data_IF_358150170851
#
_entry.id   IF_358150170851
#
_cell.length_a   1.000
_cell.length_b   1.000
_cell.length_c   1.000
_cell.angle_alpha   90.00
_cell.angle_beta   90.00
_cell.angle_gamma   90.00
#
_symmetry.space_group_name_H-M   'P 1'
#
loop_
_entity.id
_entity.type
_entity.pdbx_description
1 polymer ?
#
# COMPACT_ATOMS: atom_id res chain seq x y z
N UNK A 1 27.12 -27.75 7.05
CA UNK A 1 26.76 -26.18 7.23
C UNK A 1 26.47 -25.51 6.12
N UNK A 2 25.10 -25.68 5.70
CA UNK A 2 24.23 -24.39 5.32
C UNK A 2 24.79 -23.19 5.83
N UNK A 3 25.55 -21.96 5.38
CA UNK A 3 25.04 -20.41 5.62
C UNK A 3 23.81 -20.28 5.47
N UNK A 4 22.96 -19.84 6.52
CA UNK A 4 21.65 -19.25 6.55
C UNK A 4 21.69 -18.18 5.48
N UNK A 5 21.66 -18.76 4.10
CA UNK A 5 21.70 -17.16 2.91
C UNK A 5 20.24 -16.78 3.64
N UNK A 6 20.69 -15.24 3.66
CA UNK A 6 19.52 -14.30 3.37
C UNK A 6 18.76 -14.32 2.56
N UNK A 7 17.44 -13.98 2.76
CA UNK A 7 16.80 -13.61 1.55
C UNK A 7 16.84 -11.94 1.19
N UNK A 8 16.88 -12.18 -0.19
CA UNK A 8 17.15 -10.70 -0.66
C UNK A 8 15.81 -9.95 -0.73
N UNK A 9 15.49 -8.63 -0.56
CA UNK A 9 14.63 -7.34 -0.44
C UNK A 9 15.15 -6.43 -1.72
N UNK A 10 14.82 -5.93 -2.72
CA UNK A 10 15.34 -4.70 -2.73
C UNK A 10 13.78 -3.67 -3.37
N UNK A 11 14.23 -2.19 -2.87
CA UNK A 11 13.54 -0.97 -3.28
C UNK A 11 13.93 -0.04 -3.82
N UNK A 12 13.23 0.21 -4.31
CA UNK A 12 13.92 1.47 -5.10
C UNK A 12 13.43 2.88 -4.59
N UNK A 13 13.87 3.98 -4.56
CA UNK A 13 13.43 5.06 -3.57
C UNK A 13 14.17 5.94 -3.91
N UNK A 14 13.99 7.56 -3.68
CA UNK A 14 14.45 8.73 -3.51
C UNK A 14 14.71 9.34 -2.26
N UNK A 15 15.36 9.96 -1.76
CA UNK A 15 15.38 10.35 -0.04
C UNK A 15 13.99 11.10 0.49
N UNK A 16 13.18 11.47 -0.43
CA UNK A 16 11.96 12.15 0.42
C UNK A 16 11.25 11.34 0.53
N UNK A 17 11.29 10.16 0.09
CA UNK A 17 10.34 8.53 0.41
C UNK A 17 11.17 7.86 1.76
N UNK A 18 12.14 8.54 2.12
CA UNK A 18 12.51 7.69 3.17
C UNK A 18 11.43 7.28 3.81
N UNK A 19 10.53 8.24 5.22
CA UNK A 19 9.06 7.79 5.45
C UNK A 19 8.76 6.63 5.65
N UNK A 20 8.55 6.52 3.71
CA UNK A 20 7.52 4.88 3.35
C UNK A 20 8.73 4.26 3.47
N UNK A 21 9.70 4.19 3.10
CA UNK A 21 11.04 3.13 2.83
C UNK A 21 11.11 2.35 4.80
N UNK A 22 10.90 3.02 5.32
CA UNK A 22 10.98 3.07 6.68
C UNK A 22 10.01 1.78 7.00
N UNK A 23 8.84 2.66 6.42
CA UNK A 23 7.52 1.97 6.92
C UNK A 23 7.45 0.55 6.01
N UNK A 24 7.84 0.25 5.31
CA UNK A 24 7.97 -0.84 4.17
C UNK A 24 8.72 -1.94 4.85
N UNK A 25 10.25 -1.18 5.30
CA UNK A 25 10.84 -2.16 5.98
C UNK A 25 10.52 -2.69 7.49
N UNK A 26 9.74 -1.85 7.79
CA UNK A 26 9.26 -2.11 9.58
C UNK A 26 8.51 -3.29 9.22
N UNK A 27 7.31 -2.99 8.55
CA UNK A 27 6.10 -3.94 8.35
C UNK A 27 7.10 -5.49 7.96
N UNK A 28 8.06 -5.10 7.05
CA UNK A 28 8.73 -6.90 6.71
C UNK A 28 9.27 -7.36 7.77
N UNK A 29 10.25 -6.94 9.07
CA UNK A 29 10.69 -6.81 10.08
C UNK A 29 10.02 -7.35 11.23
N UNK A 30 8.18 -6.86 11.17
CA UNK A 30 7.94 -7.62 12.19
C UNK A 30 7.51 -8.96 12.07
N UNK A 31 7.26 -9.51 10.83
CA UNK A 31 7.23 -11.25 10.43
C UNK A 31 8.17 -11.40 9.77
N UNK A 32 9.22 -10.98 9.41
CA UNK A 32 10.49 -11.87 8.87
C UNK A 32 11.78 -11.84 9.29
N UNK A 33 12.73 -12.50 9.57
CA UNK A 33 14.29 -12.28 10.03
C UNK A 33 15.11 -12.84 8.82
N UNK A 34 16.27 -12.79 8.50
CA UNK A 34 17.27 -13.17 7.67
C UNK A 34 16.87 -12.47 6.44
N UNK A 35 16.68 -11.48 6.40
CA UNK A 35 16.78 -10.10 5.46
C UNK A 35 17.87 -9.14 5.02
N UNK A 36 18.42 -9.56 3.67
CA UNK A 36 19.24 -8.44 3.32
C UNK A 36 18.41 -7.71 2.76
N UNK A 37 18.36 -6.35 2.55
CA UNK A 37 17.89 -5.17 2.20
C UNK A 37 18.78 -4.77 1.48
N UNK A 38 18.03 -4.33 0.01
CA UNK A 38 18.93 -3.73 -0.71
C UNK A 38 18.35 -2.43 -1.21
N UNK A 39 18.71 -1.34 -0.85
CA UNK A 39 18.10 0.18 -1.39
C UNK A 39 18.90 0.80 -2.51
N UNK A 40 18.35 0.26 -3.91
CA UNK A 40 18.33 1.48 -5.19
C UNK A 40 18.32 2.43 -5.19
N UNK A 41 19.26 3.73 -4.91
CA UNK A 41 19.10 5.09 -4.86
C UNK A 41 19.90 6.05 -5.02
N UNK A 42 20.25 7.25 -5.18
CA UNK A 42 21.08 8.64 -5.81
C UNK A 42 21.42 9.59 -4.46
N UNK A 43 20.48 9.36 -3.92
CA UNK A 43 20.20 10.59 -3.14
C UNK A 43 20.41 10.32 -1.27
N UNK A 44 19.62 9.23 -0.53
CA UNK A 44 20.25 8.72 0.94
C UNK A 44 21.17 8.94 1.58
N UNK A 45 21.68 9.80 2.33
CA UNK A 45 22.21 9.63 3.68
C UNK A 45 23.16 8.58 4.29
N UNK A 46 24.61 8.32 3.98
CA UNK A 46 24.90 7.67 4.60
C UNK A 46 25.04 7.31 6.46
N UNK A 47 24.76 7.57 6.92
CA UNK A 47 23.82 7.84 8.32
C UNK A 47 23.33 7.82 8.13
N UNK A 48 21.84 7.80 7.41
CA UNK A 48 20.49 7.15 7.47
C UNK A 48 20.61 5.56 6.73
N UNK A 49 22.02 5.20 6.57
CA UNK A 49 22.00 3.81 6.32
C UNK A 49 22.54 3.23 7.73
N UNK A 50 23.54 3.65 8.09
CA UNK A 50 24.40 3.61 9.24
C UNK A 50 23.25 3.85 10.40
N UNK A 51 22.77 4.14 10.91
CA UNK A 51 21.85 4.19 11.96
C UNK A 51 20.59 3.20 11.53
N UNK A 52 20.48 2.87 10.27
CA UNK A 52 19.11 1.89 10.17
C UNK A 52 20.08 0.33 10.56
N UNK A 53 20.53 0.41 9.84
CA UNK A 53 21.92 -1.18 10.26
C UNK A 53 21.66 -1.48 11.76
N UNK A 54 22.23 -0.64 12.50
CA UNK A 54 22.39 -0.71 13.84
C UNK A 54 20.93 -1.18 14.58
N UNK A 55 19.59 -1.02 14.33
CA UNK A 55 18.43 -1.11 14.62
C UNK A 55 18.29 -2.55 13.88
N UNK A 56 18.27 -3.11 12.19
CA UNK A 56 18.35 -4.13 11.78
C UNK A 56 19.29 -5.31 12.07
N UNK A 57 20.09 -5.17 12.37
CA UNK A 57 21.23 -6.16 12.99
C UNK A 57 20.50 -6.76 14.37
N UNK A 58 19.47 -6.06 15.15
CA UNK A 58 19.03 -6.31 16.40
C UNK A 58 17.90 -7.77 16.32
N UNK A 59 17.50 -7.55 15.10
CA UNK A 59 16.40 -8.13 14.46
C UNK A 59 16.95 -9.03 12.92
N UNK A 60 18.48 -9.70 12.43
CA UNK A 60 18.76 -10.56 12.06
C UNK A 60 18.33 -9.92 10.79
N UNK A 61 18.25 -8.56 10.10
CA UNK A 61 18.41 -8.22 9.28
C UNK A 61 19.77 -7.19 8.50
N UNK A 62 20.02 -6.63 7.39
CA UNK A 62 20.71 -5.61 7.16
C UNK A 62 20.11 -5.18 5.94
N UNK A 63 20.73 -3.70 5.75
CA UNK A 63 20.48 -3.28 4.88
C UNK A 63 22.14 -2.71 3.67
N UNK A 64 22.06 -2.86 2.56
CA UNK A 64 22.98 -2.44 1.53
C UNK A 64 23.02 -1.19 0.91
N UNK A 65 23.47 -0.33 0.54
CA UNK A 65 22.86 0.87 -0.18
C UNK A 65 23.45 0.78 -1.56
N UNK A 66 22.82 0.50 -2.22
CA UNK A 66 23.08 0.09 -3.35
C UNK A 66 22.91 1.31 -4.63
N UNK A 67 23.85 2.09 -4.12
CA UNK A 67 24.01 3.80 -4.83
C UNK A 67 23.96 3.96 -6.30
N UNK A 68 23.19 4.08 -7.27
CA UNK A 68 23.51 4.63 -8.44
C UNK A 68 24.64 5.74 -8.57
N UNK A 69 25.36 6.12 -9.28
CA UNK A 69 25.96 7.00 -9.55
C UNK A 69 26.46 6.84 -11.04
N UNK A 70 27.01 8.32 -11.56
CA UNK A 70 27.27 8.50 -12.53
C UNK A 70 27.96 7.23 -13.89
N UNK A 71 28.68 6.76 -13.02
CA UNK A 71 29.50 5.45 -13.85
C UNK A 71 29.04 4.44 -14.11
N UNK A 72 27.62 4.32 -12.82
CA UNK A 72 26.47 2.68 -13.51
C UNK A 72 25.33 3.41 -14.86
N UNK A 73 25.73 4.99 -15.29
CA UNK A 73 24.86 5.44 -16.25
C UNK A 73 25.61 5.48 -17.40
N UNK A 74 26.56 6.31 -17.36
CA UNK A 74 27.78 6.20 -18.46
C UNK A 74 27.87 5.14 -19.21
N UNK A 75 27.77 3.88 -18.74
CA UNK A 75 27.74 3.10 -19.30
C UNK A 75 26.53 2.65 -20.20
N UNK A 76 25.66 3.27 -21.25
CA UNK A 76 24.29 3.04 -21.28
C UNK A 76 24.16 4.59 -22.29
N UNK A 77 24.03 4.67 -23.80
CA UNK A 77 23.51 6.03 -23.94
C UNK A 77 22.47 6.51 -24.19
N UNK A 78 22.06 7.15 -22.51
CA UNK A 78 20.38 7.20 -22.31
C UNK A 78 20.65 8.87 -22.06
N UNK A 79 19.47 9.60 -22.14
CA UNK A 79 19.74 11.03 -21.78
C UNK A 79 18.39 11.19 -20.36
N UNK A 80 17.72 10.33 -20.21
CA UNK A 80 16.48 9.81 -19.47
C UNK A 80 16.97 9.79 -17.79
N UNK A 81 16.41 10.90 -17.08
CA UNK A 81 15.86 11.04 -15.57
C UNK A 81 15.61 9.02 -14.67
N UNK A 82 16.72 8.59 -14.68
CA UNK A 82 16.64 7.44 -14.29
C UNK A 82 16.33 7.27 -12.75
N UNK A 83 15.94 8.08 -12.36
CA UNK A 83 15.17 8.24 -11.24
C UNK A 83 13.75 7.41 -10.60
N UNK A 84 12.59 7.59 -11.87
CA UNK A 84 11.78 6.47 -12.09
C UNK A 84 12.10 5.15 -12.31
N UNK A 85 13.16 4.41 -12.74
CA UNK A 85 13.84 3.37 -13.28
C UNK A 85 14.38 2.60 -12.32
N UNK A 86 14.92 3.34 -11.38
CA UNK A 86 15.96 2.55 -10.53
C UNK A 86 15.90 0.60 -10.00
N UNK A 87 14.64 0.07 -10.22
CA UNK A 87 14.80 -0.78 -10.46
C UNK A 87 15.44 -1.50 -11.51
N UNK A 88 15.63 -1.21 -12.38
CA UNK A 88 16.72 -1.63 -13.70
C UNK A 88 17.70 -2.00 -13.01
N UNK A 89 18.45 -1.54 -12.30
CA UNK A 89 19.84 -2.16 -12.00
C UNK A 89 20.10 -2.77 -10.79
N UNK A 90 18.51 -3.50 -10.44
CA UNK A 90 18.65 -4.78 -9.59
C UNK A 90 20.10 -5.47 -9.86
N UNK A 91 20.10 -6.08 -11.55
CA UNK A 91 21.25 -7.39 -11.53
C UNK A 91 22.76 -6.47 -11.23
N UNK A 92 23.10 -5.29 -11.39
CA UNK A 92 24.28 -4.59 -10.93
C UNK A 92 24.69 -4.79 -9.15
N UNK A 93 23.45 -5.02 -8.29
CA UNK A 93 23.98 -4.98 -7.11
C UNK A 93 23.47 -5.97 -6.58
N UNK A 94 22.58 -6.83 -6.87
CA UNK A 94 21.90 -7.57 -6.19
C UNK A 94 23.30 -9.24 -6.40
N UNK A 95 23.93 -9.59 -5.50
CA UNK A 95 24.50 -10.69 -5.99
C UNK A 95 23.58 -11.95 -6.09
N UNK A 96 22.77 -12.09 -5.35
CA UNK A 96 21.51 -13.57 -5.09
C UNK A 96 21.16 -14.05 -6.72
N UNK A 97 20.63 -15.13 -7.00
CA UNK A 97 19.94 -15.28 -7.75
C UNK A 97 18.30 -15.24 -7.75
N UNK A 98 17.61 -15.04 -6.47
CA UNK A 98 16.60 -15.04 -6.83
C UNK A 98 16.34 -13.71 -5.45
N UNK A 99 15.06 -12.71 -6.22
CA UNK A 99 15.38 -11.86 -4.85
C UNK A 99 13.64 -11.22 -5.40
N UNK A 100 13.48 -10.36 -4.39
CA UNK A 100 12.15 -9.89 -4.06
C UNK A 100 11.95 -8.22 -4.17
N UNK A 101 11.54 -7.68 -5.56
CA UNK A 101 11.18 -6.39 -5.69
C UNK A 101 9.92 -5.79 -4.93
N UNK A 102 10.25 -5.07 -3.85
CA UNK A 102 8.52 -4.75 -3.64
C UNK A 102 9.16 -2.96 -3.67
N UNK A 103 7.98 -2.14 -4.00
CA UNK A 103 7.47 -0.83 -3.88
C UNK A 103 7.53 -0.36 -2.37
N UNK A 104 7.96 1.06 -2.54
CA UNK A 104 7.88 1.68 -0.90
C UNK A 104 6.63 2.10 -0.62
N UNK A 105 5.55 1.94 -1.31
CA UNK A 105 4.02 2.77 -0.80
C UNK A 105 3.16 1.01 -0.45
N UNK A 106 3.65 0.03 -0.19
CA UNK A 106 2.90 -1.45 0.45
C UNK A 106 3.25 -1.12 2.42
N UNK A 107 2.83 -2.39 2.33
CA UNK A 107 3.29 -3.31 3.93
C UNK A 107 2.75 -4.51 3.97
N UNK A 108 3.63 -5.07 4.65
CA UNK A 108 3.56 -6.52 4.46
C UNK A 108 3.43 -6.61 5.79
N UNK A 109 2.33 -7.84 5.68
CA UNK A 109 1.51 -8.18 7.27
C UNK A 109 2.05 -9.40 7.91
N UNK A 110 2.23 -10.74 6.88
CA UNK A 110 2.59 -12.02 6.84
C UNK A 110 4.17 -12.52 6.36
N UNK A 111 4.65 -13.19 7.21
CA UNK A 111 5.57 -14.20 6.62
C UNK A 111 5.80 -14.10 5.08
N UNK A 112 6.74 -13.55 4.71
CA UNK A 112 7.48 -13.81 2.81
C UNK A 112 7.88 -15.14 2.64
N UNK A 113 8.34 -16.14 3.35
CA UNK A 113 8.79 -17.33 3.23
C UNK A 113 7.79 -18.03 1.59
N UNK A 114 6.89 -18.17 2.20
CA UNK A 114 5.89 -18.83 0.79
C UNK A 114 6.12 -18.31 -0.49
N UNK A 115 6.23 -17.14 -0.29
CA UNK A 115 6.74 -16.13 -1.43
C UNK A 115 8.03 -16.35 -2.19
N UNK A 116 8.80 -16.75 -0.79
CA UNK A 116 10.39 -16.88 -1.89
C UNK A 116 10.58 -18.36 -1.95
N UNK A 117 9.43 -19.11 -1.63
CA UNK A 117 9.97 -20.75 -2.38
C UNK A 117 9.28 -20.82 -3.39
N UNK A 118 8.58 -19.49 -4.03
CA UNK A 118 7.76 -19.73 -5.65
C UNK A 118 8.85 -20.71 -6.31
N UNK A 119 9.41 -21.69 -7.22
CA UNK A 119 9.70 -21.90 -8.32
C UNK A 119 9.12 -21.16 -9.83
N UNK A 120 10.07 -20.43 -9.77
CA UNK A 120 10.29 -19.27 -11.05
C UNK A 120 10.27 -20.09 -12.46
N UNK A 121 11.42 -21.46 -12.38
CA UNK A 121 11.40 -22.26 -13.50
C UNK A 121 12.22 -21.32 -14.56
N UNK A 122 12.09 -21.13 -15.44
CA UNK A 122 12.29 -20.32 -16.63
C UNK A 122 12.00 -19.51 -16.73
N UNK A 123 10.87 -18.75 -16.07
CA UNK A 123 10.70 -17.24 -15.97
C UNK A 123 11.52 -16.35 -15.71
N UNK A 124 11.36 -15.25 -15.95
CA UNK A 124 12.18 -13.76 -16.01
C UNK A 124 11.94 -13.46 -14.28
N UNK A 125 10.53 -13.33 -14.45
CA UNK A 125 10.13 -12.78 -12.88
C UNK A 125 8.26 -13.24 -12.88
N UNK A 126 7.96 -13.80 -11.32
CA UNK A 126 6.17 -13.82 -11.57
C UNK A 126 6.49 -12.61 -10.55
N UNK A 127 4.66 -11.78 -10.78
CA UNK A 127 4.13 -10.98 -10.42
C UNK A 127 2.82 -11.36 -10.02
N UNK A 128 1.90 -9.85 -9.64
CA UNK A 128 0.45 -10.16 -9.71
C UNK A 128 -0.06 -9.28 -10.93
N UNK A 129 -1.51 -9.73 -11.49
CA UNK A 129 -2.40 -9.38 -12.79
C UNK A 129 -2.30 -8.20 -12.04
N UNK A 130 -2.15 -6.90 -13.34
CA UNK A 130 -2.87 -5.33 -13.04
C UNK A 130 -4.28 -5.58 -13.54
N UNK A 131 -5.49 -5.81 -11.98
CA UNK A 131 -6.50 -6.38 -12.63
C UNK A 131 -7.53 -4.99 -13.19
N UNK A 132 -6.86 -3.91 -12.94
CA UNK A 132 -7.13 -2.80 -13.07
C UNK A 132 -7.00 -2.25 -14.61
N UNK A 133 -6.01 -2.73 -15.30
CA UNK A 133 -5.85 -2.40 -16.80
C UNK A 133 -6.59 -3.67 -17.28
N UNK A 134 -6.71 -4.78 -16.75
CA UNK A 134 -7.60 -6.06 -17.66
C UNK A 134 -8.88 -5.50 -17.58
N UNK A 135 -9.86 -4.76 -16.90
CA UNK A 135 -10.90 -4.32 -16.48
C UNK A 135 -11.38 -2.74 -17.64
N UNK A 136 -10.38 -1.86 -17.34
CA UNK A 136 -10.57 -0.82 -18.22
C UNK A 136 -9.85 -0.48 -19.75
N UNK A 137 -8.78 -1.34 -19.91
CA UNK A 137 -8.14 -1.66 -21.12
C UNK A 137 -8.17 -3.04 -22.01
N UNK A 138 -8.45 -3.85 -21.16
CA UNK A 138 -8.59 -5.22 -21.74
C UNK A 138 -7.09 -5.75 -21.98
N UNK A 139 -5.96 -5.19 -21.24
CA UNK A 139 -4.52 -5.90 -20.89
C UNK A 139 -4.48 -6.69 -20.55
N UNK A 140 -4.02 -7.70 -20.43
CA UNK A 140 -3.51 -8.82 -19.83
C UNK A 140 -1.46 -8.76 -19.38
N UNK A 141 -1.51 -7.70 -18.24
CA UNK A 141 -0.13 -6.93 -17.67
C UNK A 141 0.07 -7.60 -16.27
N UNK A 142 1.19 -7.40 -15.94
CA UNK A 142 1.25 -7.09 -14.28
C UNK A 142 1.78 -5.91 -13.84
N UNK A 143 1.67 -6.11 -12.48
CA UNK A 143 1.41 -4.33 -11.80
C UNK A 143 2.96 -5.05 -11.27
N UNK A 144 4.39 -3.83 -11.58
CA UNK A 144 5.25 -4.01 -10.89
C UNK A 144 6.12 -3.59 -9.99
N UNK A 145 4.93 -3.59 -9.09
CA UNK A 145 5.17 -2.84 -7.22
C UNK A 145 5.66 -4.55 -6.14
N UNK A 146 5.37 -5.57 -7.09
CA UNK A 146 5.70 -6.61 -6.02
C UNK A 146 6.46 -7.54 -7.25
N UNK A 147 7.91 -8.03 -7.53
CA UNK A 147 8.13 -8.96 -8.68
C UNK A 147 9.18 -10.21 -7.79
N UNK A 148 8.57 -11.23 -7.71
CA UNK A 148 9.33 -11.84 -7.23
C UNK A 148 10.65 -12.67 -8.87
N UNK A 149 12.01 -11.50 -8.97
CA UNK A 149 12.72 -11.70 -10.31
C UNK A 149 14.09 -13.17 -9.63
N UNK A 150 14.08 -13.73 -11.07
CA UNK A 150 15.32 -14.88 -11.31
C UNK A 150 16.51 -13.62 -11.46
N UNK A 151 16.94 -13.47 -10.87
CA UNK A 151 18.26 -12.15 -11.18
C UNK A 151 19.49 -12.84 -11.81
N UNK A 152 19.20 -14.32 -11.88
CA UNK A 152 20.29 -14.94 -12.66
C UNK A 152 19.63 -14.94 -13.99
N UNK A 153 18.87 -14.89 -14.32
CA UNK A 153 18.29 -14.69 -15.68
C UNK A 153 18.34 -13.14 -16.20
N UNK A 154 18.41 -12.25 -15.00
CA UNK A 154 18.45 -11.29 -15.72
C UNK A 154 19.57 -10.71 -15.35
N UNK A 155 20.70 -11.37 -15.15
CA UNK A 155 21.65 -11.10 -14.79
C UNK A 155 22.42 -11.24 -16.77
N UNK A 156 21.84 -13.04 -16.80
CA UNK A 156 22.53 -13.44 -18.18
C UNK A 156 21.53 -13.15 -19.10
N UNK A 157 20.36 -12.57 -19.37
CA UNK A 157 20.03 -12.11 -20.60
C UNK A 157 20.59 -10.41 -20.31
N UNK A 158 21.19 -9.61 -20.05
CA UNK A 158 21.59 -8.25 -19.54
C UNK A 158 20.24 -7.42 -19.68
N UNK A 159 19.23 -7.60 -18.85
CA UNK A 159 17.79 -7.23 -18.61
C UNK A 159 18.45 -5.38 -18.67
N UNK A 160 19.20 -5.26 -17.57
CA UNK A 160 18.84 -3.88 -17.38
C UNK A 160 19.43 -3.36 -18.68
N UNK A 161 20.56 -3.43 -19.55
CA UNK A 161 20.72 -2.91 -21.13
C UNK A 161 19.70 -2.71 -21.57
N UNK A 162 18.72 -4.03 -21.90
CA UNK A 162 17.63 -3.68 -22.71
C UNK A 162 16.50 -3.30 -22.20
N UNK A 163 16.25 -2.98 -20.73
CA UNK A 163 14.92 -2.09 -19.91
C UNK A 163 15.49 -0.50 -20.58
N UNK A 164 16.76 0.09 -20.81
CA UNK A 164 17.63 1.30 -20.64
C UNK A 164 17.46 1.32 -21.85
N UNK A 165 17.89 0.48 -23.29
CA UNK A 165 17.61 1.19 -24.25
C UNK A 165 15.97 0.82 -25.08
N UNK A 166 15.03 0.08 -24.24
CA UNK A 166 13.69 0.43 -24.56
C UNK A 166 13.46 1.26 -24.43
N UNK A 167 13.82 1.78 -22.93
CA UNK A 167 13.22 3.13 -22.55
C UNK A 167 13.68 4.08 -23.45
N UNK A 168 14.84 4.38 -23.72
CA UNK A 168 15.50 5.53 -24.50
C UNK A 168 14.26 5.53 -25.95
N UNK A 169 14.33 4.18 -26.56
CA UNK A 169 13.69 4.32 -27.84
C UNK A 169 11.88 4.54 -27.85
N UNK A 170 11.74 4.64 -26.77
CA UNK A 170 10.15 4.65 -26.70
C UNK A 170 9.75 6.16 -26.11
N UNK A 171 10.53 6.47 -25.48
CA UNK A 171 10.50 8.45 -24.66
C UNK A 171 9.66 9.10 -25.13
N UNK A 172 9.71 9.27 -26.69
CA UNK A 172 8.33 10.26 -27.38
C UNK A 172 7.59 9.51 -27.66
N UNK A 173 7.42 7.67 -27.72
CA UNK A 173 6.18 7.41 -28.01
C UNK A 173 4.45 6.75 -27.03
N UNK A 174 5.18 6.83 -25.79
CA UNK A 174 4.65 5.91 -25.32
C UNK A 174 4.34 6.68 -23.76
N UNK A 175 3.56 7.01 -22.95
CA UNK A 175 3.44 7.89 -21.43
C UNK A 175 4.37 6.32 -20.70
N UNK A 176 5.60 6.86 -20.34
CA UNK A 176 6.18 5.86 -19.44
C UNK A 176 6.53 5.60 -18.32
N UNK A 177 5.44 4.53 -17.38
CA UNK A 177 6.22 4.42 -16.91
C UNK A 177 6.79 3.00 -16.26
N UNK A 178 7.69 2.92 -15.57
CA UNK A 178 8.70 1.83 -14.88
C UNK A 178 7.74 0.22 -15.50
N UNK A 179 6.49 0.64 -14.93
CA UNK A 179 5.73 -0.85 -15.23
C UNK A 179 5.55 -0.89 -16.78
N UNK A 180 5.14 -0.23 -17.34
CA UNK A 180 5.10 -0.11 -18.88
C UNK A 180 6.29 -0.86 -19.66
N UNK A 181 7.32 -0.41 -19.72
CA UNK A 181 8.58 -1.02 -20.23
C UNK A 181 8.95 -2.61 -19.59
N UNK A 182 8.65 -3.01 -18.53
CA UNK A 182 8.92 -4.38 -18.15
C UNK A 182 7.77 -5.12 -18.77
N UNK A 183 6.70 -4.60 -18.58
CA UNK A 183 5.09 -5.31 -19.43
C UNK A 183 5.18 -5.86 -20.85
N UNK A 184 6.58 -4.62 -21.70
CA UNK A 184 6.28 -4.93 -23.27
C UNK A 184 7.56 -5.98 -23.47
N UNK A 185 9.03 -5.83 -22.23
CA UNK A 185 9.82 -6.82 -22.73
C UNK A 185 9.59 -8.30 -22.11
N UNK A 186 8.99 -8.61 -21.03
CA UNK A 186 8.68 -9.43 -20.89
C UNK A 186 7.01 -9.74 -20.86
N UNK A 187 6.57 -9.86 -22.01
CA UNK A 187 5.11 -9.61 -22.60
C UNK A 187 5.12 -11.27 -22.60
N UNK A 188 4.14 -12.09 -21.85
CA UNK A 188 3.81 -13.59 -22.03
C UNK A 188 4.93 -13.95 -21.14
N UNK A 189 5.65 -13.65 -20.69
CA UNK A 189 7.15 -14.90 -20.19
C UNK A 189 7.19 -14.10 -18.58
N UNK A 190 6.11 -13.93 -17.98
CA UNK A 190 6.02 -13.78 -16.44
C UNK A 190 4.92 -14.69 -15.57
N UNK A 191 5.61 -15.22 -14.49
CA UNK A 191 4.36 -16.35 -14.05
C UNK A 191 3.47 -15.66 -12.91
N UNK A 192 2.33 -15.91 -13.12
CA UNK A 192 1.18 -14.95 -12.65
C UNK A 192 1.10 -15.36 -11.08
N UNK A 193 1.34 -14.88 -10.02
CA UNK A 193 1.56 -14.54 -9.06
C UNK A 193 -0.32 -14.43 -8.03
N UNK A 194 -0.96 -15.26 -6.87
CA UNK A 194 -2.16 -14.54 -6.28
C UNK A 194 -2.38 -13.80 -6.00
N UNK A 195 -3.38 -12.43 -6.00
CA UNK A 195 -3.97 -11.59 -5.61
C UNK A 195 -3.28 -11.30 -4.47
N UNK A 196 -3.42 -11.84 -3.57
CA UNK A 196 -3.03 -11.84 -2.26
C UNK A 196 -1.23 -11.37 -2.09
N UNK A 197 -0.55 -11.48 -3.19
CA UNK A 197 0.98 -10.85 -2.71
C UNK A 197 0.78 -9.71 -3.55
N UNK A 198 -0.26 -9.13 -3.78
CA UNK A 198 0.24 -7.58 -4.31
C UNK A 198 -1.20 -7.14 -4.34
N UNK A 199 -1.61 -7.35 -2.83
CA UNK A 199 -3.62 -6.30 -2.86
C UNK A 199 -3.48 -5.34 -3.07
N UNK A 200 -3.58 -4.47 -4.29
CA UNK A 200 -3.51 -3.29 -4.25
C UNK A 200 -5.01 -2.85 -4.04
N UNK A 201 -4.91 -2.21 -3.30
CA UNK A 201 -6.46 -1.84 -2.25
C UNK A 201 -7.29 -1.73 -3.19
N UNK A 202 -7.34 -0.76 -4.69
CA UNK A 202 -7.83 -0.05 -5.82
C UNK A 202 -8.55 -1.16 -6.53
N UNK A 203 -7.92 -2.33 -6.53
CA UNK A 203 -8.37 -3.28 -7.50
C UNK A 203 -9.40 -5.18 -6.39
N UNK A 204 -9.49 -4.29 -5.49
CA UNK A 204 -10.02 -5.23 -4.33
C UNK A 204 -11.82 -5.78 -5.12
N UNK A 205 -12.11 -4.62 -5.82
CA UNK A 205 -13.74 -4.93 -6.60
C UNK A 205 -13.60 -5.86 -7.92
N UNK A 206 -12.52 -5.98 -8.28
CA UNK A 206 -12.39 -6.83 -9.62
C UNK A 206 -11.70 -8.05 -9.06
N UNK A 207 -11.90 -7.94 -7.61
CA UNK A 207 -10.65 -9.41 -7.11
C UNK A 207 -12.09 -10.06 -6.30
N UNK A 208 -11.77 -11.54 -6.65
CA UNK A 208 -12.74 -12.68 -5.57
C UNK A 208 -12.10 -12.87 -4.12
N UNK A 209 -10.38 -12.19 -4.22
CA UNK A 209 -10.02 -12.63 -2.78
C UNK A 209 -10.68 -11.66 -1.60
N UNK A 210 -10.80 -12.84 -0.74
CA UNK A 210 -10.68 -11.98 0.68
C UNK A 210 -9.53 -12.51 1.75
N UNK A 211 -9.51 -12.04 2.26
CA UNK A 211 -8.48 -12.33 3.46
C UNK A 211 -9.13 -13.08 4.43
N UNK A 212 -8.75 -13.93 5.15
CA UNK A 212 -8.94 -14.55 6.50
C UNK A 212 -9.42 -13.60 7.67
N UNK A 213 -10.20 -14.63 8.00
CA UNK A 213 -11.01 -13.65 9.35
C UNK A 213 -10.19 -13.70 10.14
N UNK A 214 -10.39 -12.11 10.11
CA UNK A 214 -9.75 -11.37 11.11
C UNK A 214 -7.75 -11.18 11.11
N UNK A 215 -7.68 -11.74 9.98
CA UNK A 215 -6.42 -10.78 9.37
C UNK A 215 -6.21 -10.10 8.09
N UNK A 216 -4.94 -9.14 7.93
CA UNK A 216 -4.96 -8.47 6.20
C UNK A 216 -4.44 -9.34 5.48
N UNK A 217 -4.53 -8.75 3.76
CA UNK A 217 -3.82 -9.63 3.05
C UNK A 217 -2.30 -9.59 3.35
N UNK A 218 -1.46 -10.72 2.39
CA UNK A 218 0.24 -10.45 3.04
C UNK A 218 0.44 -9.75 2.27
N UNK A 219 0.34 -9.27 1.55
CA UNK A 219 1.00 -7.58 1.04
C UNK A 219 -0.02 -6.78 0.68
N UNK A 220 -0.34 -5.45 0.84
CA UNK A 220 -1.54 -3.95 0.53
C UNK A 220 -0.56 -3.26 0.29
N UNK A 221 -1.02 -3.09 -1.27
CA UNK A 221 -0.10 -1.88 -1.63
C UNK A 221 -1.08 -0.72 -2.54
N UNK A 222 -0.76 0.43 -1.76
CA UNK A 222 -1.55 1.81 -1.93
C UNK A 222 -1.29 2.36 -3.40
N UNK A 223 -1.31 1.63 -4.45
CA UNK A 223 -1.29 2.49 -5.53
C UNK A 223 -1.76 4.10 -5.90
N UNK A 224 -1.52 4.95 -7.00
CA UNK A 224 -2.16 6.35 -7.28
C UNK A 224 -2.25 6.90 -6.34
N UNK A 225 -2.67 8.51 -6.23
CA UNK A 225 -2.84 9.38 -5.13
C UNK A 225 -3.51 8.91 -3.86
N UNK A 226 -4.45 7.86 -3.80
CA UNK A 226 -5.07 7.38 -2.85
C UNK A 226 -3.82 7.06 -1.42
N UNK A 227 -3.12 7.64 -1.16
CA UNK A 227 -2.03 7.20 -0.14
C UNK A 227 -2.83 7.27 0.98
N UNK A 228 -2.10 6.14 1.89
CA UNK A 228 -2.89 5.93 3.36
C UNK A 228 -1.94 7.55 4.49
N UNK A 229 -0.64 8.14 4.11
CA UNK A 229 -0.13 9.47 4.56
C UNK A 229 -0.76 10.30 3.45
N UNK A 230 -2.34 10.69 3.35
CA UNK A 230 -2.14 11.97 2.62
C UNK A 230 -3.79 12.49 3.19
N UNK A 231 -4.04 13.44 2.91
CA UNK A 231 -4.79 14.00 4.14
C UNK A 231 -6.41 13.58 4.53
N UNK A 232 -6.81 13.09 3.19
CA UNK A 232 -8.34 12.42 3.15
C UNK A 232 -8.10 11.15 3.06
N UNK A 233 -9.19 10.10 4.05
CA UNK A 233 -8.69 8.87 3.96
C UNK A 233 -8.92 8.85 2.02
N UNK A 234 -8.44 7.72 1.66
CA UNK A 234 -9.14 7.22 -0.05
C UNK A 234 -8.87 6.00 -0.48
N UNK A 235 -8.14 5.46 0.84
CA UNK A 235 -7.73 3.12 0.73
C UNK A 235 -8.33 2.84 2.09
N UNK A 236 -9.14 1.65 1.37
CA UNK A 236 -9.08 0.79 2.35
C UNK A 236 -8.05 0.52 3.14
N UNK A 237 -7.76 -0.28 4.53
CA UNK A 237 -6.29 -0.76 5.40
C UNK A 237 -5.49 0.34 5.50
N UNK A 238 -6.14 1.98 5.57
CA UNK A 238 -5.11 3.49 6.09
C UNK A 238 -4.73 2.85 7.19
N UNK A 239 -4.94 2.29 7.99
CA UNK A 239 -4.93 2.23 9.95
C UNK A 239 -3.25 1.37 9.58
N UNK A 240 -3.86 0.27 8.61
CA UNK A 240 -2.33 -0.81 8.66
C UNK A 240 -0.78 0.08 8.54
N UNK A 241 -1.06 1.15 7.50
CA UNK A 241 0.09 1.62 7.11
C UNK A 241 0.25 2.72 8.22
N UNK A 242 -0.20 3.50 9.14
CA UNK A 242 -0.27 3.98 10.25
C UNK A 242 0.68 3.20 11.74
N UNK A 243 -0.18 2.05 11.45
CA UNK A 243 0.32 0.87 12.81
C UNK A 243 1.95 0.41 12.34
N UNK A 244 2.48 0.01 11.48
CA UNK A 244 3.74 0.15 11.01
C UNK A 244 4.70 1.08 11.17
N UNK A 245 4.14 2.29 10.23
CA UNK A 245 4.81 3.56 10.36
C UNK A 245 5.06 4.11 12.36
N UNK A 246 4.20 4.03 13.00
CA UNK A 246 4.21 3.89 14.43
C UNK A 246 4.66 3.08 15.46
N UNK A 247 5.33 1.54 14.62
CA UNK A 247 5.83 1.08 15.35
C UNK A 247 7.70 1.39 15.66
N UNK A 248 7.90 1.04 17.46
CA UNK A 248 9.11 1.32 17.07
C UNK A 248 10.20 -0.02 17.36
N UNK A 249 11.23 0.14 17.15
CA UNK A 249 12.07 -0.69 16.83
C UNK A 249 12.41 -1.99 17.93
N UNK A 250 12.21 -1.46 18.89
CA UNK A 250 11.93 -2.60 20.39
C UNK A 250 10.68 -3.49 20.09
N UNK A 251 9.76 -3.07 19.72
CA UNK A 251 8.48 -3.73 19.55
C UNK A 251 8.67 -5.06 18.50
N UNK A 252 9.81 -4.71 17.85
CA UNK A 252 9.64 -5.71 16.69
C UNK A 252 10.93 -6.48 16.86
N UNK A 253 11.05 -7.10 18.61
CA UNK A 253 11.88 -8.07 18.78
C UNK A 253 11.11 -9.42 18.70
N UNK A 254 9.82 -9.32 19.33
CA UNK A 254 9.08 -10.68 19.02
C UNK A 254 8.50 -10.80 17.37
N UNK A 255 8.85 -12.09 17.03
CA UNK A 255 8.33 -12.27 15.23
C UNK A 255 6.63 -12.49 15.84
N UNK A 256 6.42 -11.76 14.51
CA UNK A 256 4.70 -12.28 14.20
C UNK A 256 4.28 -13.19 13.32
N UNK A 257 3.88 -14.07 13.17
CA UNK A 257 3.17 -14.89 11.92
C UNK A 257 2.44 -14.07 10.74
N UNK A 258 1.51 -13.21 11.53
CA UNK A 258 0.49 -12.27 10.79
C UNK A 258 0.36 -11.18 11.70
N UNK A 259 -0.17 -9.60 11.02
CA UNK A 259 -1.02 -9.29 11.61
C UNK A 259 -2.50 -9.28 11.42
N UNK A 260 -2.95 -8.90 13.01
CA UNK A 260 -4.23 -9.09 13.26
C UNK A 260 -5.05 -7.97 13.38
N UNK A 261 -6.38 -7.72 13.02
CA UNK A 261 -7.47 -6.51 12.82
C UNK A 261 -7.58 -6.37 14.47
N UNK A 262 -7.81 -7.14 15.53
CA UNK A 262 -7.11 -6.89 16.88
C UNK A 262 -5.72 -5.84 17.31
N UNK A 263 -4.84 -6.28 16.46
CA UNK A 263 -3.71 -5.47 17.00
C UNK A 263 -3.69 -4.30 16.32
N UNK A 264 -4.56 -3.97 15.06
CA UNK A 264 -4.80 -2.38 14.55
C UNK A 264 -5.80 -1.74 15.42
N UNK A 265 -6.52 -2.14 15.68
CA UNK A 265 -7.90 -1.44 16.41
C UNK A 265 -7.32 -1.44 17.66
N UNK A 266 -6.45 -2.07 19.00
CA UNK A 266 -6.07 -1.68 19.99
C UNK A 266 -5.05 -0.76 19.85
N UNK A 267 -3.93 -0.43 18.78
CA UNK A 267 -3.57 0.28 18.63
C UNK A 267 -3.88 1.82 18.06
N UNK A 268 -5.28 1.83 17.80
CA UNK A 268 -6.21 3.34 17.21
C UNK A 268 -6.89 3.25 18.59
N UNK A 269 -6.95 2.52 19.49
CA UNK A 269 -7.39 3.47 20.66
C UNK A 269 -9.20 3.52 20.40
N UNK A 270 -9.21 2.98 19.57
CA UNK A 270 -10.68 3.12 19.07
C UNK A 270 -11.71 2.11 19.33
N UNK A 271 -12.86 2.71 20.36
CA UNK A 271 -13.80 1.81 21.19
C UNK A 271 -14.90 1.60 20.85
N UNK A 272 -15.49 2.79 19.42
CA UNK A 272 -16.83 2.74 19.00
C UNK A 272 -16.21 3.35 17.47
N UNK A 273 -17.32 3.51 16.67
CA UNK A 273 -16.90 4.13 15.40
C UNK A 273 -18.59 4.51 14.54
N UNK A 274 -18.50 5.52 13.94
CA UNK A 274 -19.84 6.44 13.50
C UNK A 274 -19.16 6.69 12.09
N UNK A 275 -20.43 6.05 11.27
CA UNK A 275 -20.55 6.96 10.06
C UNK A 275 -21.55 8.24 9.56
N UNK A 276 -20.71 9.14 8.89
CA UNK A 276 -21.62 9.87 8.34
C UNK A 276 -21.29 10.36 7.10
N UNK A 277 -22.52 9.80 6.01
CA UNK A 277 -22.35 9.99 4.89
C UNK A 277 -23.07 10.78 4.42
N UNK A 278 -22.57 11.92 3.58
CA UNK A 278 -23.10 13.46 2.88
C UNK A 278 -22.86 13.88 1.95
N UNK A 279 -23.89 15.10 1.35
CA UNK A 279 -23.05 15.46 0.29
C UNK A 279 -23.65 16.95 0.95
N UNK A 280 -23.86 17.32 1.76
CA UNK A 280 -23.98 18.65 2.61
C UNK A 280 -22.71 19.01 3.22
N UNK A 281 -22.68 20.20 3.43
CA UNK A 281 -21.37 20.49 4.91
C UNK A 281 -21.93 20.54 5.95
N UNK A 282 -23.80 20.99 6.11
CA UNK A 282 -24.07 20.68 7.05
C UNK A 282 -24.47 19.65 8.05
N UNK A 283 -23.74 19.70 9.34
CA UNK A 283 -23.66 18.06 9.92
C UNK A 283 -24.64 18.86 11.32
N UNK A 284 -25.88 18.10 11.63
CA UNK A 284 -26.20 19.00 13.03
C UNK A 284 -25.48 18.29 13.80
N UNK A 285 -25.03 19.23 15.01
CA UNK A 285 -24.48 19.02 15.93
C UNK A 285 -23.18 18.32 16.21
N UNK A 286 -22.65 18.08 14.92
CA UNK A 286 -20.98 17.33 14.83
C UNK A 286 -20.36 17.81 15.83
N UNK A 287 -19.91 19.11 15.98
CA UNK A 287 -19.18 19.68 16.91
C UNK A 287 -19.10 19.04 18.36
N UNK A 288 -20.25 19.04 19.03
CA UNK A 288 -21.13 18.59 20.19
C UNK A 288 -20.78 16.85 20.14
N UNK A 289 -20.93 16.79 18.97
CA UNK A 289 -20.99 15.19 19.40
C UNK A 289 -19.05 14.60 19.41
N UNK A 290 -18.75 15.01 18.56
CA UNK A 290 -17.05 14.96 18.84
C UNK A 290 -16.57 15.17 20.14
N UNK A 291 -16.96 16.74 20.73
CA UNK A 291 -16.19 17.10 21.91
C UNK A 291 -16.76 15.52 22.96
N UNK A 292 -17.93 15.48 22.98
CA UNK A 292 -18.50 14.26 24.07
C UNK A 292 -18.20 13.16 23.98
N UNK A 293 -18.01 13.13 22.59
CA UNK A 293 -17.47 11.53 22.32
C UNK A 293 -16.58 11.00 22.26
N UNK A 294 -15.27 11.52 22.71
CA UNK A 294 -13.83 11.67 22.64
C UNK A 294 -13.55 9.87 22.15
N UNK A 295 -14.29 8.60 22.94
CA UNK A 295 -14.13 7.26 22.63
C UNK A 295 -14.83 6.60 21.03
N UNK A 296 -15.31 7.48 20.35
CA UNK A 296 -15.87 7.58 19.12
C UNK A 296 -15.28 8.03 17.78
N UNK A 297 -14.69 7.17 17.22
CA UNK A 297 -14.30 7.38 15.76
C UNK A 297 -15.26 7.85 14.89
N UNK A 298 -15.52 9.02 14.52
CA UNK A 298 -16.25 9.75 13.59
C UNK A 298 -15.72 9.53 12.16
N UNK A 299 -16.41 8.84 10.71
CA UNK A 299 -16.13 8.47 9.88
C UNK A 299 -16.34 9.69 8.76
N UNK A 300 -16.49 10.75 8.50
CA UNK A 300 -17.48 11.55 7.76
C UNK A 300 -17.23 12.04 5.82
N UNK A 301 -17.91 10.95 5.34
CA UNK A 301 -17.61 10.24 4.37
C UNK A 301 -18.50 10.95 3.02
N UNK A 302 -17.86 11.86 2.19
CA UNK A 302 -19.03 12.54 0.89
C UNK A 302 -18.41 11.61 -0.76
N UNK A 303 -19.42 11.21 -1.14
CA UNK A 303 -19.03 10.69 -3.16
C UNK A 303 -18.31 12.45 -3.61
N UNK A 304 -18.98 13.82 -3.06
CA UNK A 304 -18.05 14.62 -3.74
C UNK A 304 -16.88 14.86 -2.74
N UNK A 305 -16.54 16.52 -3.04
CA UNK A 305 -14.89 16.85 -2.75
C UNK A 305 -16.26 17.55 -1.36
N UNK A 306 -15.42 17.27 -0.29
CA UNK A 306 -15.79 18.40 0.81
C UNK A 306 -15.52 19.61 1.28
N UNK A 307 -16.50 20.58 1.75
CA UNK A 307 -16.28 21.74 1.78
C UNK A 307 -15.22 22.16 2.95
N UNK A 308 -14.50 23.17 2.88
CA UNK A 308 -13.03 23.28 3.83
C UNK A 308 -13.51 23.48 5.43
N UNK A 309 -14.82 23.75 5.63
CA UNK A 309 -15.27 23.65 6.78
C UNK A 309 -15.80 22.23 7.16
N UNK A 310 -16.05 21.22 6.69
CA UNK A 310 -15.69 19.30 6.83
C UNK A 310 -14.05 19.46 7.18
N UNK A 311 -13.52 19.83 5.82
CA UNK A 311 -12.15 19.59 6.23
C UNK A 311 -11.47 20.10 7.53
N UNK A 312 -11.89 21.15 8.15
CA UNK A 312 -11.46 22.06 9.20
C UNK A 312 -11.63 20.84 10.50
N UNK A 313 -12.73 19.80 10.64
CA UNK A 313 -12.90 18.28 11.52
C UNK A 313 -11.60 17.74 12.12
N UNK A 314 -11.01 17.72 10.70
CA UNK A 314 -9.35 17.39 10.84
C UNK A 314 -8.57 17.87 12.06
N UNK A 315 -8.86 19.00 12.99
CA UNK A 315 -7.87 19.12 13.94
C UNK A 315 -8.22 18.42 15.13
N UNK A 316 -9.72 17.65 15.36
CA UNK A 316 -9.71 16.80 16.11
C UNK A 316 -9.61 15.15 15.78
N UNK A 317 -8.74 14.55 16.70
CA UNK A 317 -8.60 13.09 16.54
C UNK A 317 -9.12 12.31 16.70
N UNK A 318 -10.45 12.19 17.26
CA UNK A 318 -11.42 11.39 16.60
C UNK A 318 -12.38 11.56 15.21
N UNK A 319 -12.04 12.56 14.56
CA UNK A 319 -12.11 12.30 13.06
C UNK A 319 -11.28 11.93 11.98
N UNK A 320 -12.14 11.58 10.90
CA UNK A 320 -11.38 10.72 9.86
C UNK A 320 -12.50 11.07 8.37
N UNK A 321 -11.68 12.02 7.67
CA UNK A 321 -12.29 12.65 6.43
C UNK A 321 -12.16 11.46 5.06
N UNK A 322 -13.64 11.60 3.99
CA UNK A 322 -13.22 10.82 3.23
C UNK A 322 -14.01 11.39 2.07
N UNK A 323 -13.00 11.98 1.02
CA UNK A 323 -13.87 13.18 0.43
C UNK A 323 -13.00 12.82 -1.10
N UNK A 324 -14.21 13.20 -2.08
CA UNK A 324 -14.36 12.40 -3.35
C UNK A 324 -14.43 10.95 -3.56
N UNK A 325 -15.29 10.26 -2.97
CA UNK A 325 -15.32 9.06 -3.00
C UNK A 325 -16.39 8.18 -3.87
N UNK A 326 -16.60 9.04 -4.63
CA UNK A 326 -17.89 8.23 -6.00
C UNK A 326 -16.89 7.36 -6.70
N UNK A 327 -17.62 6.11 -7.08
CA UNK A 327 -16.75 4.86 -7.41
C UNK A 327 -16.07 4.17 -7.03
N UNK A 328 -16.02 4.23 -5.63
CA UNK A 328 -15.08 3.68 -4.79
C UNK A 328 -15.77 2.83 -3.73
N UNK A 329 -16.79 1.99 -4.42
CA UNK A 329 -17.43 0.77 -3.85
C UNK A 329 -16.79 -0.08 -2.46
N UNK A 330 -15.55 -0.47 -2.56
CA UNK A 330 -15.10 -1.33 -1.65
C UNK A 330 -14.40 -0.21 -0.70
N UNK A 331 -14.31 0.61 -0.78
CA UNK A 331 -14.08 1.85 0.32
C UNK A 331 -15.37 2.08 1.59
N UNK A 332 -16.87 2.23 0.37
CA UNK A 332 -17.57 2.27 0.91
C UNK A 332 -18.27 1.10 1.65
N UNK A 333 -18.10 -0.30 0.56
CA UNK A 333 -18.13 -1.42 2.06
C UNK A 333 -17.37 -1.62 3.15
N UNK A 334 -16.13 -1.48 2.89
CA UNK A 334 -15.10 -1.31 4.06
C UNK A 334 -16.03 -0.36 5.24
N UNK A 335 -16.30 0.74 5.29
CA UNK A 335 -16.90 1.58 5.84
C UNK A 335 -18.05 1.08 6.43
N UNK A 336 -19.03 0.47 5.89
CA UNK A 336 -20.25 -0.32 6.81
C UNK A 336 -19.47 -1.67 7.29
N UNK A 337 -18.73 -1.96 6.46
CA UNK A 337 -18.18 -3.56 7.49
C UNK A 337 -17.46 -2.93 9.19
N UNK A 338 -17.17 -1.99 8.94
CA UNK A 338 -15.77 -1.45 10.33
C UNK A 338 -16.75 -0.30 11.17
N UNK A 339 -17.61 0.70 10.56
CA UNK A 339 -18.44 1.06 11.48
C UNK A 339 -19.41 0.40 12.71
N UNK A 340 -19.47 1.01 13.91
CA UNK A 340 -20.18 0.29 14.57
C UNK A 340 -22.17 0.81 14.32
N UNK A 341 -22.10 1.59 14.09
CA UNK A 341 -23.70 2.60 13.63
C UNK A 341 -22.89 4.13 12.75
N UNK A 342 -24.48 4.20 12.09
CA UNK A 342 -24.44 5.54 11.62
C UNK A 342 -25.52 6.42 12.02
N UNK A 343 -24.86 7.59 12.02
CA UNK A 343 -25.27 8.90 11.92
C UNK A 343 -26.18 9.74 10.59
N UNK A 344 -27.14 9.61 11.09
CA UNK A 344 -28.14 10.27 9.83
C UNK A 344 -28.22 11.80 10.23
N UNK A 345 -27.32 12.37 10.27
CA UNK A 345 -27.22 13.89 10.45
C UNK A 345 -26.51 14.97 9.72
N UNK A 346 -26.82 14.60 8.44
CA UNK A 346 -26.66 15.77 7.61
C UNK A 346 -27.80 16.37 7.23
N UNK A 347 -27.87 17.20 6.26
CA UNK A 347 -28.79 18.17 5.79
C UNK A 347 -29.02 17.19 4.18
N UNK A 348 -30.24 18.08 3.77
CA UNK A 348 -30.94 17.76 2.32
C UNK A 348 -31.87 15.84 2.46
N UNK A 349 -30.76 15.35 1.79
CA UNK A 349 -31.95 14.09 1.67
C UNK A 349 -30.38 12.92 1.35
N UNK A 350 -31.01 11.91 1.78
CA UNK A 350 -30.27 10.48 1.86
C UNK A 350 -29.26 10.15 1.02
N UNK A 351 -28.08 9.39 0.97
CA UNK A 351 -26.93 9.43 0.14
C UNK A 351 -27.00 7.88 -0.08
N UNK A 352 -27.15 7.48 -1.49
CA UNK A 352 -27.11 6.50 -2.11
C UNK A 352 -27.35 5.25 -1.42
N UNK A 353 -28.79 5.52 -0.42
CA UNK A 353 -29.29 4.04 0.52
C UNK A 353 -28.62 3.72 1.27
N UNK A 354 -27.90 4.36 2.49
CA UNK A 354 -26.45 3.93 3.21
C UNK A 354 -27.59 3.74 4.48
N UNK A 355 -28.35 3.97 4.69
CA UNK A 355 -29.17 3.34 5.60
C UNK A 355 -29.94 2.16 5.75
N UNK A 356 -30.35 2.04 4.33
CA UNK A 356 -31.04 0.76 4.01
C UNK A 356 -29.84 -0.64 4.40
N UNK A 357 -28.61 -0.01 4.09
CA UNK A 357 -27.03 -0.65 3.69
C UNK A 357 -26.97 -0.98 5.47
N UNK A 358 -26.76 -0.24 6.35
CA UNK A 358 -26.59 0.01 7.73
C UNK A 358 -27.69 -1.37 8.29
N UNK A 359 -28.78 -0.89 7.73
CA UNK A 359 -29.89 -1.99 9.01
C UNK A 359 -30.16 -3.13 8.12
N UNK A 360 -29.58 -3.40 7.02
CA UNK A 360 -29.28 -4.80 6.19
C UNK A 360 -28.41 -5.40 6.81
N UNK A 361 -26.92 -4.42 7.35
CA UNK A 361 -25.68 -5.37 8.27
C UNK A 361 -26.37 -5.50 9.81
N UNK A 362 -27.67 -5.37 10.15
CA UNK A 362 -28.05 -5.26 11.43
C UNK A 362 -27.26 -3.87 12.43
N UNK A 363 -26.87 -3.23 12.02
CA UNK A 363 -25.96 -2.21 12.71
C UNK A 363 -27.31 -0.93 12.52
N UNK A 364 -27.51 -0.25 14.14
CA UNK A 364 -28.17 0.65 14.38
C UNK A 364 -27.92 2.01 13.54
N UNK A 365 -29.14 2.91 13.06
CA UNK A 365 -28.81 4.25 13.01
C UNK A 365 -29.70 4.74 13.82
N UNK A 366 -28.99 6.10 13.80
CA UNK A 366 -29.11 7.26 14.65
C UNK A 366 -29.61 8.41 14.09
N UNK A 367 -30.34 9.81 14.15
CA UNK A 367 -30.61 11.02 14.31
C UNK A 367 -30.89 11.55 15.37
N UNK A 368 -30.52 13.17 14.72
CA UNK A 368 -31.64 13.93 15.86
C UNK A 368 -33.43 14.28 14.64
N UNK A 369 -34.17 14.39 15.28
CA UNK A 369 -35.83 14.37 15.14
C UNK A 369 -35.94 15.48 13.73
N UNK A 370 -35.06 16.31 13.73
CA UNK A 370 -35.39 17.54 13.05
C UNK A 370 -34.13 17.54 11.73
N UNK A 371 -33.68 16.20 11.00
CA UNK A 371 -32.56 15.93 10.26
C UNK A 371 -33.00 14.39 10.02
N UNK A 372 -34.11 13.44 10.44
CA UNK A 372 -34.34 12.32 10.35
C UNK A 372 -34.94 11.53 8.84
N UNK A 373 -33.89 10.80 7.74
CA UNK A 373 -34.73 10.42 6.96
C UNK A 373 -34.81 9.12 6.86
N UNK A 374 -36.51 8.84 6.61
CA UNK A 374 -37.05 7.34 6.95
C UNK A 374 -37.87 7.15 8.10
N UNK A 375 -37.79 5.81 8.50
CA UNK A 375 -38.11 5.08 9.68
C UNK A 375 -37.04 4.96 10.49
N UNK A 376 -36.40 5.66 11.20
CA UNK A 376 -35.40 5.03 12.05
C UNK A 376 -35.66 3.84 13.06
N UNK A 377 -35.06 2.62 12.84
CA UNK A 377 -36.06 1.72 13.70
C UNK A 377 -35.37 1.26 14.74
#
# INVERSE_FOLDING_TARGET
MEDDIMKSIVLGANFQYAEMVLTTIKSICCHNRGIRFYLINNDFPTEWFYNLNRKLKKLDCEIVNARVNRTHINQYKTNIDYELFLCYFIPDFVEENTVLYLDCDLVVNQDLTPLFDIDLGDYPLAAVQDLGAQYYFNEYIFNSGVMLINNRLWKKEEVCKQLIEMTNELQDKVIQTNQSILNILFKDRWLALDFKYNCITLHTHFSNYRPEAGAYPPIIHYLTNRKPWGLYERSIYRDVWWYYNAQDWSDMSELTSYLTKKQVRQYTGIQHSALVYTFSSDLRNMAYLIENLPNVKFYIAAPVMVAESITALLAYPNIAVLSDIAGQPSLVESLIERCDFLLDINADFEVDGIIGRFQQAGKPVFAFESVAHGEQG
#
